data_IF_765815014119
#
_entry.id   IF_765815014119
#
_cell.length_a   1.000
_cell.length_b   1.000
_cell.length_c   1.000
_cell.angle_alpha   90.00
_cell.angle_beta   90.00
_cell.angle_gamma   90.00
#
_symmetry.space_group_name_H-M   'P 1'
#
loop_
_entity.id
_entity.type
_entity.pdbx_description
1 polymer ?
#
# COMPACT_ATOMS: atom_id res chain seq x y z
N UNK A 1 11.06 25.51 -19.02
CA UNK A 1 11.79 24.85 -18.27
C UNK A 1 12.11 25.57 -16.89
N UNK A 2 11.90 24.66 -15.96
CA UNK A 2 11.81 25.05 -14.72
C UNK A 2 13.11 24.66 -14.11
N UNK A 3 13.34 25.70 -13.50
CA UNK A 3 14.61 25.93 -12.96
C UNK A 3 14.24 25.93 -11.79
N UNK A 4 14.77 24.72 -10.71
CA UNK A 4 14.56 24.25 -8.87
C UNK A 4 15.24 23.58 -8.82
N UNK A 5 16.04 23.75 -8.07
CA UNK A 5 17.07 23.00 -7.63
C UNK A 5 16.60 22.51 -6.01
N UNK A 6 15.69 21.82 -5.68
CA UNK A 6 15.58 21.10 -4.98
C UNK A 6 16.08 19.16 -5.42
N UNK A 7 16.76 18.58 -4.69
CA UNK A 7 17.23 17.77 -5.20
C UNK A 7 16.02 17.28 -5.28
N UNK A 8 15.56 16.70 -6.06
CA UNK A 8 14.24 15.17 -6.83
C UNK A 8 14.67 14.34 -5.63
N UNK A 9 14.42 14.22 -4.49
CA UNK A 9 14.70 12.85 -3.68
C UNK A 9 14.27 11.37 -4.85
N UNK A 10 15.32 11.23 -6.13
CA UNK A 10 14.85 10.80 -7.27
C UNK A 10 14.36 9.10 -6.65
N UNK A 11 13.36 8.59 -6.10
CA UNK A 11 12.18 7.55 -5.95
C UNK A 11 12.66 6.74 -7.40
N UNK A 12 12.62 5.91 -7.75
CA UNK A 12 12.25 5.17 -9.06
C UNK A 12 10.81 5.06 -9.09
N UNK A 13 10.85 4.65 -10.33
CA UNK A 13 9.30 4.44 -11.05
C UNK A 13 8.42 3.60 -10.89
N UNK A 14 8.48 2.93 -9.70
CA UNK A 14 7.93 1.46 -9.54
C UNK A 14 7.07 1.46 -8.45
N UNK A 15 5.83 0.52 -8.64
CA UNK A 15 5.34 0.54 -7.37
C UNK A 15 5.90 -1.27 -7.18
N UNK A 16 5.88 -1.61 -5.88
CA UNK A 16 6.71 -2.64 -5.75
C UNK A 16 5.53 -3.33 -4.39
N UNK A 17 5.46 -4.73 -3.95
CA UNK A 17 5.05 -5.31 -2.94
C UNK A 17 5.76 -6.15 -2.54
N UNK A 18 5.34 -6.49 -1.13
CA UNK A 18 5.78 -7.78 0.19
C UNK A 18 5.28 -9.06 -0.74
N UNK A 19 6.33 -10.41 -0.22
CA UNK A 19 5.31 -11.44 -1.15
C UNK A 19 4.74 -12.07 0.43
N UNK A 20 4.83 -11.38 1.84
CA UNK A 20 4.19 -11.73 2.75
C UNK A 20 4.43 -11.02 3.80
N UNK A 21 3.88 -11.49 5.02
CA UNK A 21 3.44 -10.09 6.23
C UNK A 21 4.46 -9.27 6.82
N UNK A 22 5.81 -9.84 5.89
CA UNK A 22 7.30 -9.05 7.02
C UNK A 22 8.30 -9.04 5.84
N UNK A 23 8.33 -7.69 5.45
CA UNK A 23 10.04 -8.10 4.81
C UNK A 23 11.09 -8.82 5.23
N UNK A 24 11.42 -10.02 3.91
CA UNK A 24 12.65 -10.76 4.02
C UNK A 24 14.18 -9.80 4.17
N UNK A 25 15.21 -10.34 4.37
CA UNK A 25 16.24 -9.30 4.01
C UNK A 25 16.59 -8.41 2.65
N UNK A 26 16.69 -9.96 1.95
CA UNK A 26 16.41 -9.86 0.22
C UNK A 26 15.85 -8.49 -0.17
N UNK A 27 14.16 -8.69 0.31
CA UNK A 27 13.23 -7.43 -0.29
C UNK A 27 14.30 -6.09 0.49
N UNK A 28 14.36 -6.02 1.81
CA UNK A 28 14.72 -4.96 2.40
C UNK A 28 15.81 -4.48 1.44
N UNK A 29 16.91 -4.91 1.03
CA UNK A 29 18.11 -4.79 0.12
C UNK A 29 17.79 -4.60 -1.16
N UNK A 30 16.50 -5.03 -1.71
CA UNK A 30 16.20 -4.54 -3.16
C UNK A 30 15.49 -3.46 -3.20
N UNK A 31 14.42 -3.29 -2.12
CA UNK A 31 13.86 -1.55 -1.68
C UNK A 31 14.81 -0.97 -1.70
N UNK A 32 15.84 -0.89 -1.06
CA UNK A 32 16.48 0.22 -0.54
C UNK A 32 17.89 0.15 -1.88
N UNK A 33 18.22 -0.44 -2.87
CA UNK A 33 18.60 -0.54 -4.06
C UNK A 33 17.32 0.39 -5.07
N UNK A 34 16.56 -0.19 -5.15
CA UNK A 34 15.44 0.56 -6.20
C UNK A 34 14.89 1.38 -5.57
N UNK A 35 14.49 2.22 -4.36
CA UNK A 35 13.68 2.80 -3.71
C UNK A 35 12.73 3.55 -5.09
N UNK A 36 11.64 2.23 -4.43
CA UNK A 36 10.63 2.60 -5.11
C UNK A 36 9.53 3.95 -5.22
N UNK A 37 8.80 4.18 -6.05
CA UNK A 37 7.82 5.48 -5.53
C UNK A 37 6.81 5.12 -4.16
N UNK A 38 6.09 3.40 -4.10
CA UNK A 38 5.35 3.33 -3.47
C UNK A 38 5.50 1.67 -3.11
N UNK A 39 4.42 1.47 -2.42
CA UNK A 39 4.05 -0.06 -2.60
C UNK A 39 2.56 -0.09 -2.67
N UNK A 40 2.07 -1.55 -2.73
CA UNK A 40 0.73 -2.01 -3.15
C UNK A 40 0.33 -2.78 -1.48
N UNK A 41 -0.43 -2.91 -0.95
CA UNK A 41 -0.99 -4.15 -0.46
C UNK A 41 -2.01 -5.24 -1.07
N UNK A 42 -1.61 -6.53 -0.58
CA UNK A 42 -2.92 -7.59 -0.83
C UNK A 42 -3.19 -8.41 0.07
N UNK A 43 -3.92 -9.16 -0.11
CA UNK A 43 -4.46 -9.93 0.83
C UNK A 43 -3.96 -10.71 1.82
N UNK A 44 -2.56 -11.39 0.95
CA UNK A 44 -1.21 -12.00 1.16
C UNK A 44 -0.51 -11.48 2.68
N UNK A 45 -0.50 -9.78 2.74
CA UNK A 45 0.16 -9.25 3.23
C UNK A 45 -0.71 -8.63 4.58
N UNK A 46 -2.07 -8.82 5.21
CA UNK A 46 -2.44 -8.69 5.34
C UNK A 46 -3.00 -9.78 7.12
N UNK A 47 -2.39 -9.40 8.05
CA UNK A 47 -3.24 -10.42 8.97
C UNK A 47 -3.90 -9.73 10.20
N UNK A 48 -3.36 -8.52 10.71
CA UNK A 48 -3.75 -7.95 12.10
C UNK A 48 -3.52 -5.77 12.02
N UNK A 49 -3.89 -5.42 12.71
CA UNK A 49 -3.86 -3.73 12.65
C UNK A 49 -2.58 -3.97 12.45
N UNK A 50 -1.66 -4.29 13.67
CA UNK A 50 -0.20 -3.91 14.42
C UNK A 50 0.59 -4.76 13.24
N UNK A 51 0.49 -5.91 12.81
CA UNK A 51 1.21 -6.60 11.52
C UNK A 51 1.52 -5.50 10.64
N UNK A 52 0.32 -5.20 10.13
CA UNK A 52 0.60 -4.29 9.03
C UNK A 52 1.24 -2.91 8.98
N UNK A 53 0.51 -2.37 10.33
CA UNK A 53 1.79 -1.05 10.52
C UNK A 53 2.97 -1.65 10.28
N UNK A 54 3.30 -2.33 11.22
CA UNK A 54 5.03 -2.85 11.45
C UNK A 54 5.50 -3.00 9.65
N UNK A 55 4.40 -3.69 8.25
CA UNK A 55 4.41 -4.05 7.70
C UNK A 55 5.04 -2.90 6.54
N UNK A 56 4.00 -1.61 6.97
CA UNK A 56 3.84 -0.22 6.11
C UNK A 56 5.30 0.44 6.79
N UNK A 57 5.93 0.70 8.19
CA UNK A 57 6.91 0.87 8.93
C UNK A 57 8.04 0.35 7.94
N UNK A 58 8.49 -1.06 7.98
CA UNK A 58 9.82 -1.93 7.20
C UNK A 58 9.59 -1.24 5.78
N UNK A 59 8.49 -1.39 5.09
CA UNK A 59 8.65 -0.75 3.85
C UNK A 59 9.41 0.74 3.36
N UNK A 60 8.75 1.46 4.15
CA UNK A 60 9.39 3.16 4.49
C UNK A 60 10.85 2.94 5.08
N UNK A 61 10.72 2.55 5.87
CA UNK A 61 12.51 2.27 6.47
C UNK A 61 13.31 1.55 5.48
N UNK A 62 12.93 0.44 4.82
CA UNK A 62 13.72 -0.41 3.58
C UNK A 62 13.93 0.53 2.44
N UNK A 63 12.79 1.62 1.68
CA UNK A 63 13.08 2.31 1.15
C UNK A 63 13.71 3.58 1.11
N UNK A 64 14.03 4.35 2.66
CA UNK A 64 14.62 5.18 2.81
C UNK A 64 13.93 6.78 2.63
N UNK A 65 12.48 6.79 2.00
CA UNK A 65 12.06 7.85 1.96
C UNK A 65 10.35 7.00 2.60
N UNK A 66 9.66 8.60 2.73
CA UNK A 66 8.24 8.77 2.94
C UNK A 66 7.23 8.04 2.02
N UNK A 67 7.88 7.08 1.50
CA UNK A 67 6.94 5.74 0.07
C UNK A 67 5.22 5.50 0.41
N UNK A 68 4.66 6.28 -0.69
CA UNK A 68 3.45 5.71 -0.69
C UNK A 68 2.98 4.23 -0.52
N UNK A 69 1.90 3.85 -0.29
CA UNK A 69 1.48 2.79 0.38
C UNK A 69 -0.04 2.71 0.05
N UNK A 70 -0.36 1.71 -1.34
CA UNK A 70 -1.83 1.54 -1.70
C UNK A 70 -2.27 0.14 -1.44
N UNK A 71 -3.60 0.63 -1.54
CA UNK A 71 -4.59 -0.70 -1.58
C UNK A 71 -5.62 -0.87 -2.27
N UNK A 72 -6.14 -2.20 -2.60
CA UNK A 72 -7.25 -1.82 -3.67
C UNK A 72 -8.38 -2.03 -2.18
N UNK A 73 -8.99 -1.64 -1.86
CA UNK A 73 -10.54 -1.49 -0.92
C UNK A 73 -11.57 -0.79 -1.61
N UNK A 74 -11.76 -1.35 -2.16
CA UNK A 74 -12.90 -0.62 -2.90
C UNK A 74 -14.23 -1.18 -2.78
N UNK A 75 -14.39 -2.30 -1.96
CA UNK A 75 -15.58 -3.17 -1.45
C UNK A 75 -16.02 -4.51 -2.07
N UNK A 76 -17.00 -5.50 -1.81
CA UNK A 76 -17.39 -6.28 -2.31
C UNK A 76 -16.26 -8.01 -2.94
N UNK A 77 -15.85 -8.10 -4.13
CA UNK A 77 -14.72 -8.81 -4.31
C UNK A 77 -13.73 -8.27 -4.23
N UNK A 78 -13.90 -6.42 -4.31
CA UNK A 78 -12.11 -5.76 -4.25
C UNK A 78 -12.04 -5.37 -3.21
N UNK A 79 -11.60 -6.68 -2.27
CA UNK A 79 -11.35 -5.46 -0.54
C UNK A 79 -10.06 -6.73 -0.06
N UNK A 80 -9.04 -5.72 0.40
CA UNK A 80 -8.24 -6.64 1.00
C UNK A 80 -8.51 -6.48 2.79
N UNK A 81 -8.81 -5.83 3.31
CA UNK A 81 -9.05 -5.34 4.69
C UNK A 81 -10.25 -5.57 4.68
N UNK A 82 -10.77 -7.00 5.90
CA UNK A 82 -12.16 -7.01 5.81
C UNK A 82 -12.45 -7.46 7.12
N UNK A 83 -14.01 -7.45 7.50
CA UNK A 83 -14.55 -8.15 8.72
C UNK A 83 -13.55 -9.38 9.29
N UNK A 84 -13.33 -9.63 10.61
CA UNK A 84 -14.57 -8.94 11.63
C UNK A 84 -13.43 -7.23 12.04
N UNK A 85 -11.97 -7.65 11.63
CA UNK A 85 -11.24 -6.58 12.14
C UNK A 85 -11.31 -5.03 11.51
N UNK A 86 -11.95 -4.92 10.22
CA UNK A 86 -11.95 -4.19 9.27
C UNK A 86 -13.77 -3.88 9.11
N UNK A 87 -13.85 -2.91 8.51
CA UNK A 87 -15.41 -2.81 7.96
C UNK A 87 -15.38 -3.43 6.47
N UNK A 88 -16.31 -4.20 6.59
CA UNK A 88 -16.81 -4.70 5.22
C UNK A 88 -17.71 -3.93 4.70
N UNK A 89 -17.17 -3.76 3.42
CA UNK A 89 -18.12 -1.95 2.63
C UNK A 89 -18.41 -2.98 1.39
N UNK A 90 -20.05 -2.85 1.13
CA UNK A 90 -20.95 -3.19 -0.14
C UNK A 90 -20.06 -2.91 -1.16
N UNK A 91 -20.57 -4.01 -2.46
CA UNK A 91 -19.52 -3.80 -3.83
C UNK A 91 -20.10 -1.81 -4.07
N UNK A 92 -18.77 -1.60 -4.88
CA UNK A 92 -19.34 -0.34 -5.64
C UNK A 92 -20.54 0.30 -5.94
N UNK A 93 -21.28 -0.70 -6.74
CA UNK A 93 -22.60 -0.70 -7.61
C UNK A 93 -23.45 -0.13 -6.46
N UNK A 94 -23.36 -1.40 -5.81
CA UNK A 94 -24.24 -1.65 -4.45
C UNK A 94 -24.30 -0.07 -4.11
N UNK A 95 -23.00 0.51 -3.97
CA UNK A 95 -23.09 1.75 -2.91
C UNK A 95 -23.81 2.71 -3.67
N UNK A 96 -23.24 2.78 -4.83
CA UNK A 96 -23.81 4.09 -5.62
C UNK A 96 -25.60 4.29 -6.04
N UNK A 97 -26.19 2.95 -6.01
CA UNK A 97 -27.51 2.44 -5.74
C UNK A 97 -27.97 3.50 -4.80
N UNK A 98 -27.14 2.64 -3.72
CA UNK A 98 -27.89 2.93 -2.49
C UNK A 98 -27.76 4.30 -2.01
N UNK A 99 -26.66 5.38 -2.47
CA UNK A 99 -26.61 6.73 -2.35
C UNK A 99 -27.57 7.85 -3.06
N UNK A 100 -28.31 7.04 -4.62
CA UNK A 100 -28.91 7.33 -5.43
C UNK A 100 -30.62 7.45 -5.42
N UNK A 101 -30.87 6.51 -4.15
CA UNK A 101 -32.21 5.86 -3.86
C UNK A 101 -32.95 7.21 -2.97
N UNK A 102 -32.83 8.25 -2.73
CA UNK A 102 -32.91 9.80 -2.08
C UNK A 102 -33.08 10.70 -3.02
#
# INVERSE_FOLDING_TARGET
MYPGGHAVTRFGATILDAEGLRLTGEEKALFRDTRPFGFILFARNIDSPDQVRALCSEMREAAGHAAMITIDQEGGRVQRLRAPLWREWPAPLDQAEAAGAG
#
